data_IF_190572468276
#
_entry.id   IF_190572468276
#
_cell.length_a   1.000
_cell.length_b   1.000
_cell.length_c   1.000
_cell.angle_alpha   90.00
_cell.angle_beta   90.00
_cell.angle_gamma   90.00
#
_symmetry.space_group_name_H-M   'P 1'
#
loop_
_entity.id
_entity.type
_entity.pdbx_description
1 polymer ?
#
# COMPACT_ATOMS: atom_id res chain seq x y z
N UNK A 1 13.66 -1.54 19.20
CA UNK A 1 11.92 -1.64 18.74
C UNK A 1 11.75 -2.56 17.75
N UNK A 2 11.27 -3.73 17.88
CA UNK A 2 11.43 -4.72 16.99
C UNK A 2 10.36 -4.33 15.51
N UNK A 3 11.12 -4.53 14.83
CA UNK A 3 9.86 -4.23 13.20
C UNK A 3 8.76 -4.49 13.36
N UNK A 4 8.08 -5.69 14.12
CA UNK A 4 6.65 -5.94 14.51
C UNK A 4 6.10 -5.06 15.40
N UNK A 5 6.71 -4.20 16.08
CA UNK A 5 5.60 -3.63 17.36
C UNK A 5 6.06 -2.55 16.24
N UNK A 6 6.41 -2.09 15.10
CA UNK A 6 5.60 -0.49 14.16
C UNK A 6 4.91 -1.10 13.38
N UNK A 7 4.87 -2.39 12.28
CA UNK A 7 4.04 -2.30 11.60
C UNK A 7 2.85 -2.60 12.34
N UNK A 8 2.86 -2.97 13.62
CA UNK A 8 1.18 -3.09 14.49
C UNK A 8 0.48 -1.68 14.56
N UNK A 9 1.49 -1.01 15.38
CA UNK A 9 1.14 0.35 14.84
C UNK A 9 0.52 1.04 14.09
N UNK A 10 0.92 0.90 12.70
CA UNK A 10 0.40 0.99 11.55
C UNK A 10 -0.57 0.03 11.27
N UNK A 11 -0.50 -1.04 11.29
CA UNK A 11 -2.02 -1.67 11.29
C UNK A 11 -3.08 -0.86 12.05
N UNK A 12 -2.95 -0.39 13.38
CA UNK A 12 -4.02 -0.08 14.28
C UNK A 12 -4.41 1.93 13.73
N UNK A 13 -3.37 2.05 12.52
CA UNK A 13 -4.02 3.77 11.88
C UNK A 13 -4.93 3.23 10.70
N UNK A 14 -4.80 1.52 9.66
CA UNK A 14 -5.58 1.65 8.53
C UNK A 14 -6.59 0.26 8.56
N UNK A 15 -6.94 0.43 9.94
CA UNK A 15 -8.18 -0.46 10.60
C UNK A 15 -9.29 -1.05 9.61
N UNK A 16 -10.18 -0.39 8.69
CA UNK A 16 -10.65 -0.14 7.41
C UNK A 16 -9.37 -1.13 6.36
N UNK A 17 -8.28 -1.41 5.88
CA UNK A 17 -7.74 -2.37 5.31
C UNK A 17 -7.28 -3.29 6.27
N UNK A 18 -7.62 -4.65 5.33
CA UNK A 18 -6.94 -5.75 6.05
C UNK A 18 -5.34 -5.92 6.35
N UNK A 19 -4.84 -6.58 6.87
CA UNK A 19 -3.52 -7.19 7.49
C UNK A 19 -2.48 -6.54 6.51
N UNK A 20 -2.04 -5.27 6.82
CA UNK A 20 -0.92 -4.80 5.77
C UNK A 20 0.19 -5.56 5.69
N UNK A 21 0.45 -6.81 6.47
CA UNK A 21 1.54 -7.79 6.26
C UNK A 21 2.74 -7.33 6.74
N UNK A 22 4.22 -7.24 6.23
CA UNK A 22 5.56 -7.40 6.33
C UNK A 22 5.87 -5.50 6.82
N UNK A 23 5.17 -4.72 5.37
CA UNK A 23 5.73 -3.91 4.82
C UNK A 23 6.99 -3.89 3.44
N UNK A 24 6.87 -5.60 3.07
CA UNK A 24 7.81 -5.73 2.22
C UNK A 24 7.36 -6.10 0.67
N UNK A 25 8.22 -5.32 -0.10
CA UNK A 25 7.56 -5.84 -1.58
C UNK A 25 7.08 -7.14 -1.70
N UNK A 26 7.72 -7.85 -1.01
CA UNK A 26 7.58 -9.57 -1.74
C UNK A 26 6.25 -10.54 -0.42
N UNK A 27 6.06 -9.35 0.73
CA UNK A 27 4.82 -9.81 0.80
C UNK A 27 3.70 -9.59 -0.24
N UNK A 28 3.03 -10.67 -0.36
CA UNK A 28 1.56 -10.59 -0.41
C UNK A 28 0.49 -9.58 0.09
N UNK A 29 0.83 -9.79 1.24
CA UNK A 29 -0.22 -8.84 2.13
C UNK A 29 0.01 -7.52 2.53
N UNK A 30 0.98 -6.98 2.10
CA UNK A 30 1.10 -5.74 1.82
C UNK A 30 1.05 -4.85 0.41
N UNK A 31 1.47 -6.10 -0.57
CA UNK A 31 1.02 -5.85 -2.26
C UNK A 31 -0.71 -5.25 -2.29
N UNK A 32 -1.32 -6.13 -1.57
CA UNK A 32 -2.70 -6.17 -1.55
C UNK A 32 -3.15 -4.82 -0.71
N UNK A 33 -2.60 -4.38 0.47
CA UNK A 33 -2.84 -3.31 1.16
C UNK A 33 -2.72 -1.84 0.03
N UNK A 34 -1.29 -2.53 -0.61
CA UNK A 34 -1.29 -0.90 -1.46
C UNK A 34 -1.75 -0.67 -2.26
N UNK A 35 -2.32 -1.88 -2.81
CA UNK A 35 -3.64 -1.98 -4.12
C UNK A 35 -4.74 -1.21 -4.05
N UNK A 36 -5.28 -2.01 -2.99
CA UNK A 36 -6.90 -1.46 -2.55
C UNK A 36 -6.69 0.33 -1.83
N UNK A 37 -5.18 0.42 -1.32
CA UNK A 37 -5.31 2.13 -0.45
C UNK A 37 -5.33 3.07 -1.69
N UNK A 38 -4.32 2.10 -3.02
CA UNK A 38 -4.24 3.30 -3.68
C UNK A 38 -5.59 3.35 -5.10
N UNK A 39 -6.62 2.53 -5.15
CA UNK A 39 -7.54 2.55 -5.64
C UNK A 39 -8.39 3.33 -5.16
N UNK A 40 -8.64 2.96 -3.34
CA UNK A 40 -9.48 3.97 -2.96
C UNK A 40 -9.70 5.60 -2.81
N UNK A 41 -7.77 5.80 -2.30
CA UNK A 41 -7.48 7.29 -2.00
C UNK A 41 -6.76 7.80 -3.33
N UNK A 42 -6.56 7.23 -4.24
CA UNK A 42 -5.91 7.02 -5.46
C UNK A 42 -4.14 7.50 -5.62
N UNK A 43 -4.13 7.53 -4.11
CA UNK A 43 -2.16 7.72 -3.76
C UNK A 43 -1.53 6.71 -3.04
N UNK A 44 -0.94 6.50 -2.29
CA UNK A 44 -0.10 5.34 -1.24
C UNK A 44 -0.31 6.42 0.21
N UNK A 45 -0.08 5.15 1.25
CA UNK A 45 -0.40 5.68 2.63
C UNK A 45 0.48 6.16 3.07
N UNK A 46 0.47 7.37 3.99
CA UNK A 46 1.71 8.39 4.90
C UNK A 46 2.92 7.10 5.17
N UNK A 47 2.64 6.31 5.80
CA UNK A 47 3.45 5.58 6.12
C UNK A 47 4.10 4.98 4.85
N UNK A 48 4.41 4.32 4.09
CA UNK A 48 4.75 4.08 2.64
C UNK A 48 5.53 5.16 2.08
N UNK A 49 6.80 4.73 0.95
CA UNK A 49 7.79 5.23 0.62
C UNK A 49 7.32 5.33 -1.14
N UNK A 50 6.58 6.12 -1.57
CA UNK A 50 6.98 6.63 -3.08
C UNK A 50 7.41 6.03 -3.42
N UNK A 51 8.32 6.70 -3.38
CA UNK A 51 9.64 6.10 -4.17
C UNK A 51 10.39 4.31 -4.06
N UNK A 52 9.41 3.48 -3.38
CA UNK A 52 9.73 1.82 -3.45
C UNK A 52 8.79 1.77 -4.43
N UNK A 53 9.99 0.65 -5.54
CA UNK A 53 9.28 0.19 -6.52
C UNK A 53 7.91 -0.30 -6.42
N UNK A 54 7.36 -1.17 -5.26
CA UNK A 54 5.90 -1.33 -4.83
C UNK A 54 5.31 -0.49 -5.17
N UNK A 55 5.43 1.02 -4.32
CA UNK A 55 4.51 1.55 -4.83
C UNK A 55 4.23 2.54 -6.11
N UNK A 56 5.58 2.34 -6.61
CA UNK A 56 5.42 3.42 -7.46
C UNK A 56 4.67 2.06 -8.69
N UNK A 57 4.81 0.70 -8.71
CA UNK A 57 4.02 -0.11 -9.64
C UNK A 57 2.60 0.10 -9.39
N UNK A 58 2.04 0.34 -8.05
CA UNK A 58 0.84 0.47 -7.82
C UNK A 58 0.18 1.42 -8.36
N UNK A 59 1.15 2.68 -8.30
CA UNK A 59 0.07 4.29 -8.71
C UNK A 59 -0.01 4.07 -10.22
N UNK A 60 1.32 3.68 -10.91
CA UNK A 60 1.11 3.22 -12.12
C UNK A 60 0.06 2.24 -12.96
N UNK A 61 -0.21 1.47 -12.46
CA UNK A 61 -1.20 0.68 -12.51
C UNK A 61 -2.64 0.99 -12.59
N UNK A 62 -2.76 2.12 -11.27
CA UNK A 62 -3.81 2.47 -11.19
C UNK A 62 -4.02 3.91 -11.92
N UNK A 63 -2.97 4.61 -12.22
CA UNK A 63 -2.82 5.92 -13.30
C UNK A 63 -3.32 5.27 -15.04
N UNK A 64 -2.96 3.58 -14.97
CA UNK A 64 -3.36 3.67 -16.16
C UNK A 64 -4.71 2.93 -16.92
N UNK A 65 -5.16 2.19 -15.78
CA UNK A 65 -6.02 2.10 -15.51
C UNK A 65 -7.73 3.40 -15.76
N UNK A 66 -7.16 4.48 -15.21
CA UNK A 66 -7.95 5.71 -15.17
C UNK A 66 -8.05 5.74 -16.25
N UNK A 67 -6.99 5.79 -17.35
CA UNK A 67 -6.76 6.23 -18.49
C UNK A 67 -7.09 5.34 -19.68
N UNK A 68 -7.84 3.79 -19.38
CA UNK A 68 -8.61 2.61 -20.58
C UNK A 68 -9.89 3.00 -20.28
N UNK A 69 -10.53 4.46 -19.85
CA UNK A 69 -12.05 4.41 -19.48
C UNK A 69 -13.00 5.54 -20.02
N UNK A 70 -11.02 6.40 -20.92
CA UNK A 70 -11.83 7.42 -21.81
C UNK A 70 -11.80 7.25 -23.56
#
# INVERSE_FOLDING_TARGET
VTRDDRMDAIDASYDAYGDLGSGYPSDPATRTFLREYVADHGDVPDCARRSWSTCEDVLAAEAQSALDEF
#
